data_IF_548890506768
#
_entry.id   IF_548890506768
#
_cell.length_a   1.000
_cell.length_b   1.000
_cell.length_c   1.000
_cell.angle_alpha   90.00
_cell.angle_beta   90.00
_cell.angle_gamma   90.00
#
_symmetry.space_group_name_H-M   'P 1'
#
loop_
_entity.id
_entity.type
_entity.pdbx_description
1 polymer ?
#
# COMPACT_ATOMS: atom_id res chain seq x y z
N UNK A 1 -26.75 -18.93 -4.76
CA UNK A 1 -26.52 -19.41 -3.66
C UNK A 1 -24.83 -18.43 -3.58
N UNK A 2 -24.57 -17.97 -4.42
CA UNK A 2 -22.87 -17.73 -4.31
C UNK A 2 -23.18 -15.96 -4.33
N UNK A 3 -24.10 -15.68 -5.12
CA UNK A 3 -24.78 -14.30 -5.46
C UNK A 3 -25.50 -13.19 -4.13
N UNK A 4 -25.83 -14.46 -3.29
CA UNK A 4 -26.61 -13.96 -2.10
C UNK A 4 -25.47 -14.04 -0.85
N UNK A 5 -24.43 -14.40 -0.77
CA UNK A 5 -23.37 -14.51 -0.03
C UNK A 5 -22.78 -13.25 -0.16
N UNK A 6 -22.75 -12.76 -1.47
CA UNK A 6 -21.50 -12.21 -1.85
C UNK A 6 -22.47 -10.72 -1.12
N UNK A 7 -23.70 -10.65 -1.63
CA UNK A 7 -24.67 -9.35 -1.09
C UNK A 7 -24.74 -9.09 0.54
N UNK A 8 -24.72 -10.36 1.46
CA UNK A 8 -24.61 -10.35 2.75
C UNK A 8 -23.26 -10.41 3.19
N UNK A 9 -22.07 -10.81 2.27
CA UNK A 9 -20.54 -9.81 2.86
C UNK A 9 -20.76 -8.36 2.33
N UNK A 10 -21.43 -8.01 1.20
CA UNK A 10 -21.53 -6.71 0.91
C UNK A 10 -22.20 -5.59 2.29
N UNK A 11 -23.28 -5.97 2.50
CA UNK A 11 -24.07 -5.89 3.50
C UNK A 11 -23.22 -5.40 4.92
N UNK A 12 -22.80 -6.58 5.33
CA UNK A 12 -22.37 -6.66 6.48
C UNK A 12 -20.68 -5.81 6.43
N UNK A 13 -20.18 -5.66 5.36
CA UNK A 13 -18.68 -5.10 4.69
C UNK A 13 -19.24 -3.45 5.05
N UNK A 14 -20.23 -3.26 4.05
CA UNK A 14 -20.49 -1.48 4.21
C UNK A 14 -21.57 -1.30 5.08
N UNK A 15 -22.32 -2.09 5.89
CA UNK A 15 -23.01 -1.80 6.91
C UNK A 15 -24.62 -1.46 6.47
N UNK A 16 -24.98 -2.18 5.51
CA UNK A 16 -26.22 -1.89 4.81
C UNK A 16 -25.85 -0.74 3.52
N UNK A 17 -25.03 -0.16 3.17
CA UNK A 17 -24.87 0.97 2.10
C UNK A 17 -24.68 0.29 0.35
N UNK A 18 -25.73 0.98 -0.08
CA UNK A 18 -25.23 0.43 -1.50
C UNK A 18 -24.39 0.53 -2.29
N UNK A 19 -24.29 -0.38 -3.21
CA UNK A 19 -23.08 -0.19 -4.32
C UNK A 19 -23.29 1.52 -4.76
N UNK A 20 -22.18 2.20 -5.21
CA UNK A 20 -21.89 3.55 -6.06
C UNK A 20 -22.46 3.34 -7.45
N UNK A 21 -23.98 3.32 -7.71
CA UNK A 21 -24.04 3.03 -8.99
C UNK A 21 -23.21 3.36 -10.41
N UNK A 22 -22.06 4.68 -10.08
CA UNK A 22 -21.57 5.12 -11.19
C UNK A 22 -20.41 3.78 -11.41
N UNK A 23 -19.94 2.95 -10.63
CA UNK A 23 -19.10 1.80 -10.57
C UNK A 23 -19.22 0.85 -10.78
N UNK A 24 -20.41 0.30 -10.77
CA UNK A 24 -21.56 -0.97 -10.91
C UNK A 24 -20.84 -1.82 -11.55
N UNK A 25 -20.62 -1.24 -13.41
CA UNK A 25 -19.85 -1.74 -14.22
C UNK A 25 -18.62 -2.18 -14.65
N UNK A 26 -18.02 -1.57 -13.91
CA UNK A 26 -16.47 -0.93 -14.01
C UNK A 26 -15.82 -2.49 -13.13
N UNK A 27 -14.64 -3.02 -14.10
CA UNK A 27 -13.87 -4.11 -13.73
C UNK A 27 -13.71 -4.63 -12.47
N UNK A 28 -14.22 -5.58 -12.11
CA UNK A 28 -13.56 -6.15 -10.80
C UNK A 28 -14.57 -5.50 -9.33
N UNK A 29 -15.34 -4.19 -9.35
CA UNK A 29 -16.08 -3.78 -8.55
C UNK A 29 -16.85 -4.28 -7.88
N UNK A 30 -17.84 -5.15 -8.55
CA UNK A 30 -18.96 -6.07 -8.00
C UNK A 30 -18.58 -7.75 -7.78
N UNK A 31 -17.06 -8.11 -7.92
CA UNK A 31 -16.75 -9.42 -7.86
C UNK A 31 -15.94 -9.43 -6.40
N UNK A 32 -16.35 -9.71 -5.48
CA UNK A 32 -15.91 -9.70 -3.99
C UNK A 32 -15.04 -11.36 -4.20
N UNK A 33 -15.56 -12.33 -5.17
CA UNK A 33 -15.28 -13.77 -5.33
C UNK A 33 -13.50 -13.35 -5.80
N UNK A 34 -13.13 -12.60 -6.70
CA UNK A 34 -11.95 -12.44 -7.42
C UNK A 34 -10.92 -11.50 -6.61
N UNK A 35 -11.94 -10.72 -5.34
CA UNK A 35 -10.70 -10.12 -4.67
C UNK A 35 -10.38 -11.53 -3.38
N UNK A 36 -11.72 -12.07 -2.96
CA UNK A 36 -11.05 -13.71 -2.23
C UNK A 36 -10.01 -14.10 -2.59
N UNK A 37 -10.12 -14.73 -4.03
CA UNK A 37 -9.39 -15.88 -4.66
C UNK A 37 -8.11 -15.10 -4.99
N UNK A 38 -7.94 -13.90 -4.81
CA UNK A 38 -6.74 -13.12 -5.26
C UNK A 38 -5.70 -13.54 -4.44
N UNK A 39 -6.10 -13.08 -3.15
CA UNK A 39 -5.97 -13.14 -1.54
C UNK A 39 -5.45 -14.48 -1.33
N UNK A 40 -6.22 -15.37 -1.61
CA UNK A 40 -6.18 -17.06 -1.19
C UNK A 40 -4.73 -17.42 -2.15
N UNK A 41 -4.74 -16.90 -3.41
CA UNK A 41 -3.61 -17.29 -4.06
C UNK A 41 -2.61 -16.45 -3.85
N UNK A 42 -2.00 -15.22 -3.30
CA UNK A 42 -1.33 -14.87 -3.43
C UNK A 42 -0.58 -15.66 -1.95
N UNK A 43 -1.36 -15.85 -1.12
CA UNK A 43 -0.97 -16.67 0.52
C UNK A 43 -0.49 -18.13 -0.57
N UNK A 44 -0.79 -18.93 -1.13
CA UNK A 44 -0.25 -19.76 -1.73
C UNK A 44 0.90 -19.20 -1.93
N UNK A 45 1.33 -19.01 -2.97
CA UNK A 45 2.81 -18.17 -3.65
C UNK A 45 3.17 -17.89 -2.50
N UNK A 46 3.28 -16.96 -1.79
CA UNK A 46 3.88 -16.64 -0.73
C UNK A 46 4.35 -18.07 0.16
N UNK A 47 3.34 -19.18 0.28
CA UNK A 47 3.72 -20.31 1.48
C UNK A 47 4.53 -21.32 0.43
N UNK A 48 4.34 -21.74 -0.86
CA UNK A 48 4.89 -22.40 -1.67
C UNK A 48 5.92 -22.31 -2.74
N UNK A 49 5.92 -20.99 -3.64
CA UNK A 49 6.62 -20.12 -4.18
C UNK A 49 8.27 -20.30 -3.61
N UNK A 50 8.22 -19.57 -2.53
CA UNK A 50 9.76 -19.80 -2.46
C UNK A 50 10.44 -21.36 -2.11
N UNK A 51 9.55 -22.31 -1.73
CA UNK A 51 9.66 -24.24 -1.62
C UNK A 51 10.07 -24.28 -3.31
N UNK A 52 9.14 -23.60 -3.69
CA UNK A 52 9.36 -24.14 -5.17
C UNK A 52 10.58 -24.00 -5.72
N UNK A 53 10.94 -22.69 -5.51
CA UNK A 53 12.28 -22.03 -6.27
C UNK A 53 13.63 -22.49 -5.55
N UNK A 54 13.58 -23.48 -4.40
CA UNK A 54 15.02 -24.53 -4.10
C UNK A 54 14.90 -25.25 -5.24
N UNK A 55 14.79 -25.70 -6.07
CA UNK A 55 15.25 -26.33 -7.28
C UNK A 55 15.62 -25.65 -8.68
N UNK A 56 15.22 -24.11 -8.11
CA UNK A 56 15.93 -23.37 -9.67
C UNK A 56 16.80 -21.85 -8.73
N UNK A 57 18.20 -21.94 -9.64
CA UNK A 57 18.43 -20.67 -9.49
C UNK A 57 18.08 -19.29 -9.66
N UNK A 58 18.19 -18.97 -8.80
CA UNK A 58 17.87 -17.12 -8.96
C UNK A 58 17.89 -16.25 -9.86
N UNK A 59 16.62 -15.77 -10.50
CA UNK A 59 16.46 -15.25 -11.94
C UNK A 59 16.91 -14.03 -12.13
N UNK A 60 17.22 -13.52 -13.01
CA UNK A 60 18.01 -12.02 -13.48
C UNK A 60 16.93 -11.28 -14.48
N UNK A 61 16.02 -10.79 -13.13
CA UNK A 61 14.87 -9.64 -13.74
C UNK A 61 15.13 -8.60 -13.92
N UNK A 62 16.30 -7.65 -13.78
CA UNK A 62 16.62 -6.69 -13.97
C UNK A 62 15.58 -5.64 -14.26
N UNK A 63 15.67 -6.14 -15.83
CA UNK A 63 14.89 -5.43 -16.98
C UNK A 63 13.53 -5.13 -16.48
N UNK A 64 12.86 -6.90 -16.25
CA UNK A 64 11.05 -7.03 -16.15
C UNK A 64 10.88 -5.37 -14.86
N UNK A 65 11.66 -5.73 -13.79
CA UNK A 65 11.44 -5.12 -12.42
C UNK A 65 11.61 -3.43 -12.87
N UNK A 66 12.63 -3.00 -13.74
CA UNK A 66 12.61 -1.68 -14.28
C UNK A 66 11.19 -1.48 -14.56
N UNK A 67 10.93 -1.98 -15.73
CA UNK A 67 9.58 -1.38 -16.82
C UNK A 67 8.27 -1.74 -15.49
N UNK A 68 8.81 -2.52 -14.83
CA UNK A 68 7.31 -2.60 -13.77
C UNK A 68 7.25 -1.40 -12.78
N UNK A 69 8.40 -1.06 -11.86
CA UNK A 69 8.62 0.33 -11.36
C UNK A 69 8.23 1.54 -11.97
N UNK A 70 8.72 1.66 -13.26
CA UNK A 70 8.59 3.04 -13.88
C UNK A 70 6.66 3.09 -14.43
N UNK A 71 6.31 1.60 -14.88
CA UNK A 71 4.81 1.30 -14.89
C UNK A 71 4.14 1.89 -14.05
N UNK A 72 4.38 1.60 -12.18
CA UNK A 72 3.91 1.86 -11.17
C UNK A 72 4.17 3.24 -10.55
N UNK A 73 5.31 3.68 -10.91
CA UNK A 73 4.95 5.54 -11.08
C UNK A 73 4.37 5.83 -11.71
N UNK A 74 4.18 5.85 -13.08
CA UNK A 74 3.07 6.70 -13.54
C UNK A 74 1.77 6.31 -13.61
N UNK A 75 1.06 4.83 -13.01
CA UNK A 75 0.10 4.63 -12.46
C UNK A 75 -0.38 5.61 -11.17
N UNK A 76 0.83 5.20 -10.71
CA UNK A 76 0.12 6.17 -9.15
C UNK A 76 0.40 7.77 -9.69
N UNK A 77 1.18 8.02 -10.31
CA UNK A 77 0.92 9.35 -10.52
C UNK A 77 -0.31 9.89 -11.35
N UNK A 78 -0.70 9.06 -12.01
CA UNK A 78 -2.32 9.35 -12.57
C UNK A 78 -3.47 9.43 -11.61
N UNK A 79 -3.01 8.50 -10.67
CA UNK A 79 -4.38 8.38 -9.24
C UNK A 79 -4.13 9.46 -8.53
N UNK A 80 -2.90 9.60 -8.15
CA UNK A 80 -2.80 11.06 -7.48
C UNK A 80 -3.21 12.44 -8.45
N UNK A 81 -3.40 12.91 -9.77
CA UNK A 81 -3.54 13.55 -10.29
C UNK A 81 -5.31 13.73 -9.85
N UNK A 82 -6.14 12.40 -10.66
CA UNK A 82 -7.30 11.85 -10.46
C UNK A 82 -7.89 12.42 -9.29
N UNK A 83 -7.30 12.19 -7.98
CA UNK A 83 -7.43 12.47 -6.54
C UNK A 83 -7.38 13.53 -6.24
N UNK A 84 -6.50 14.45 -6.44
CA UNK A 84 -6.14 15.98 -6.49
C UNK A 84 -7.10 17.09 -6.84
N UNK A 85 -7.03 16.35 -8.33
CA UNK A 85 -7.72 17.16 -9.35
C UNK A 85 -9.61 17.39 -8.89
N UNK A 86 -9.80 15.98 -8.59
CA UNK A 86 -11.37 15.90 -8.49
C UNK A 86 -11.88 15.76 -7.32
N UNK A 87 -11.02 16.48 -6.01
CA UNK A 87 -11.60 16.84 -5.23
C UNK A 87 -10.81 17.68 -4.03
N UNK A 88 -9.33 17.23 -3.43
CA UNK A 88 -8.77 17.19 -2.60
C UNK A 88 -8.00 18.63 -3.10
N UNK A 89 -7.52 19.15 -3.78
CA UNK A 89 -6.92 19.93 -4.08
C UNK A 89 -7.87 21.55 -4.83
N UNK A 90 -8.93 21.00 -4.86
CA UNK A 90 -10.64 21.41 -5.08
C UNK A 90 -11.32 22.61 -4.74
N UNK A 91 -12.41 21.40 -4.38
CA UNK A 91 -13.54 21.46 -3.27
C UNK A 91 -13.85 20.99 -2.24
N UNK A 92 -13.11 19.50 -1.69
CA UNK A 92 -13.39 18.82 -0.62
C UNK A 92 -12.88 19.53 0.48
N UNK A 93 -13.41 19.31 1.69
CA UNK A 93 -13.28 19.94 3.08
C UNK A 93 -11.76 18.91 3.66
N UNK A 94 -10.59 19.06 4.33
CA UNK A 94 -9.79 18.58 4.82
C UNK A 94 -10.23 17.80 5.98
N UNK A 95 -11.19 18.55 6.51
CA UNK A 95 -11.50 18.30 8.06
C UNK A 95 -12.78 17.07 7.66
N UNK A 96 -14.11 17.40 7.35
CA UNK A 96 -15.05 16.39 6.90
C UNK A 96 -15.14 16.28 5.66
N UNK A 97 -15.57 15.71 4.91
CA UNK A 97 -15.73 14.94 3.73
C UNK A 97 -16.81 14.30 3.45
N UNK A 98 -18.18 14.70 3.47
CA UNK A 98 -19.21 13.86 3.09
C UNK A 98 -19.16 13.01 1.96
N UNK A 99 -19.86 11.26 1.57
CA UNK A 99 -20.31 11.23 0.70
C UNK A 99 -20.96 12.02 -0.63
N UNK A 100 -20.10 12.54 -1.58
CA UNK A 100 -20.51 13.77 -2.60
C UNK A 100 -21.96 12.77 -2.83
N UNK A 101 -22.42 13.83 -4.19
CA UNK A 101 -23.89 13.33 -4.81
C UNK A 101 -23.04 12.93 -6.19
N UNK A 102 -23.69 11.87 -6.45
CA UNK A 102 -23.55 10.61 -7.62
C UNK A 102 -23.60 11.42 -8.91
N UNK A 103 -24.61 12.80 -9.09
CA UNK A 103 -24.63 13.27 -10.25
C UNK A 103 -23.80 14.72 -11.03
N UNK A 104 -22.36 14.51 -9.60
CA UNK A 104 -21.65 15.70 -10.66
C UNK A 104 -20.37 15.02 -11.48
N UNK A 105 -20.36 15.85 -12.40
CA UNK A 105 -19.58 15.50 -13.32
C UNK A 105 -17.84 14.98 -12.66
N UNK A 106 -17.92 15.82 -11.76
CA UNK A 106 -15.90 15.78 -10.88
C UNK A 106 -16.06 14.80 -10.19
N UNK A 107 -17.23 14.51 -9.89
CA UNK A 107 -16.93 13.06 -8.69
C UNK A 107 -16.87 12.15 -9.47
N UNK A 108 -16.64 11.55 -10.70
CA UNK A 108 -16.37 10.81 -11.54
C UNK A 108 -15.10 10.34 -11.37
N UNK A 109 -14.19 12.06 -11.22
CA UNK A 109 -12.85 11.77 -11.30
C UNK A 109 -12.05 11.04 -10.32
N UNK A 110 -12.72 11.37 -9.02
CA UNK A 110 -12.44 10.40 -7.88
C UNK A 110 -12.32 9.03 -7.82
N UNK A 111 -14.05 8.81 -8.26
CA UNK A 111 -14.24 7.46 -8.39
C UNK A 111 -13.30 6.73 -9.55
N UNK A 112 -12.46 7.41 -10.76
CA UNK A 112 -11.61 6.79 -11.39
C UNK A 112 -10.47 6.54 -10.88
N UNK A 113 -10.01 7.21 -9.62
CA UNK A 113 -8.98 7.61 -8.81
C UNK A 113 -8.73 6.10 -8.02
N UNK A 114 -10.07 6.28 -7.52
CA UNK A 114 -10.11 4.77 -6.50
C UNK A 114 -10.68 3.69 -7.11
N UNK A 115 -11.17 3.89 -8.28
CA UNK A 115 -11.14 2.15 -9.20
C UNK A 115 -9.62 1.86 -9.55
N UNK A 116 -8.86 2.78 -10.50
CA UNK A 116 -7.69 2.74 -10.57
C UNK A 116 -6.68 1.81 -9.30
N UNK A 117 -6.75 2.96 -8.07
CA UNK A 117 -5.64 2.51 -6.99
C UNK A 117 -6.49 0.75 -7.11
N UNK A 118 -8.12 0.28 -6.68
CA UNK A 118 -7.92 -0.41 -6.37
C UNK A 118 -7.46 -1.93 -7.10
N UNK A 119 -7.52 -1.72 -8.62
CA UNK A 119 -6.95 -2.32 -10.16
C UNK A 119 -5.13 -2.24 -10.17
N UNK A 120 -4.52 -1.38 -8.61
CA UNK A 120 -3.07 -1.20 -8.57
C UNK A 120 -2.69 -2.12 -7.78
N UNK A 121 -3.27 -2.43 -6.72
CA UNK A 121 -2.99 -2.96 -5.55
C UNK A 121 -3.12 -4.68 -6.10
N UNK A 122 -3.71 -5.44 -6.83
CA UNK A 122 -3.56 -6.56 -7.54
C UNK A 122 -2.22 -6.64 -8.41
N UNK A 123 -2.48 -5.64 -9.15
CA UNK A 123 -0.63 -5.46 -10.08
C UNK A 123 0.34 -5.32 -8.66
N UNK A 124 0.43 -4.67 -8.10
CA UNK A 124 1.04 -4.71 -6.77
C UNK A 124 1.47 -6.21 -5.99
N UNK A 125 0.52 -7.21 -6.21
CA UNK A 125 0.88 -8.74 -5.68
C UNK A 125 2.14 -9.46 -6.71
N UNK A 126 2.53 -8.51 -7.32
CA UNK A 126 3.52 -9.17 -8.60
C UNK A 126 4.95 -8.57 -7.92
N UNK A 127 5.18 -7.83 -7.26
CA UNK A 127 6.36 -7.56 -5.70
C UNK A 127 6.59 -8.51 -5.51
N UNK A 128 5.83 -9.30 -4.47
CA UNK A 128 6.20 -10.52 -4.09
C UNK A 128 6.78 -11.93 -5.07
N UNK A 129 5.93 -11.80 -6.43
CA UNK A 129 6.40 -12.95 -7.02
C UNK A 129 7.99 -12.06 -7.60
N UNK A 130 8.42 -11.19 -7.68
CA UNK A 130 9.56 -10.51 -8.00
C UNK A 130 10.66 -11.38 -7.10
N UNK A 131 10.20 -10.98 -5.43
CA UNK A 131 10.55 -11.21 -4.56
C UNK A 131 11.37 -12.84 -4.69
N UNK A 132 10.34 -13.38 -4.54
CA UNK A 132 10.31 -15.28 -4.90
C UNK A 132 11.28 -15.82 -6.07
N UNK A 133 11.33 -15.04 -7.36
CA UNK A 133 11.81 -15.77 -8.11
C UNK A 133 13.24 -15.07 -8.69
N UNK A 134 13.64 -13.52 -7.40
CA UNK A 134 14.78 -13.87 -6.95
C UNK A 134 16.02 -14.07 -5.83
N UNK A 135 15.08 -15.16 -5.26
CA UNK A 135 14.93 -15.54 -4.05
C UNK A 135 15.59 -14.84 -2.55
N UNK A 136 14.71 -13.33 -2.81
CA UNK A 136 14.63 -13.02 -1.56
C UNK A 136 13.93 -12.47 -0.45
N UNK A 137 14.33 -13.93 0.51
CA UNK A 137 12.89 -14.35 0.97
C UNK A 137 13.24 -13.16 2.32
N UNK A 138 14.15 -13.05 2.41
CA UNK A 138 14.08 -11.50 3.78
C UNK A 138 13.30 -10.27 3.31
N UNK A 139 13.06 -10.33 2.30
CA UNK A 139 12.11 -9.63 1.45
C UNK A 139 10.31 -9.60 1.81
N UNK A 140 10.10 -10.97 2.08
CA UNK A 140 8.72 -11.53 2.00
C UNK A 140 8.42 -11.99 3.85
N UNK A 141 8.36 -10.39 4.50
CA UNK A 141 8.60 -9.91 5.80
C UNK A 141 6.47 -10.67 6.22
N UNK A 142 6.56 -11.20 7.12
CA UNK A 142 4.97 -10.76 7.45
C UNK A 142 3.89 -9.67 7.38
N UNK A 143 5.32 -8.32 7.40
CA UNK A 143 4.42 -6.74 7.25
C UNK A 143 4.08 -7.25 5.52
N UNK A 144 5.00 -7.01 4.98
CA UNK A 144 4.72 -7.34 3.25
C UNK A 144 3.44 -8.49 3.60
N UNK A 145 3.43 -9.72 3.29
CA UNK A 145 2.21 -10.16 2.80
C UNK A 145 1.11 -10.28 3.92
N UNK A 146 1.23 -9.28 4.73
CA UNK A 146 -0.09 -8.89 5.91
C UNK A 146 -1.02 -7.79 4.83
N UNK A 147 -0.14 -6.88 4.63
CA UNK A 147 -0.40 -5.96 3.81
C UNK A 147 -0.70 -6.41 2.61
N UNK A 148 -0.05 -7.10 1.64
CA UNK A 148 -0.55 -7.11 0.11
C UNK A 148 -1.81 -8.04 0.52
N UNK A 149 -1.64 -8.99 1.25
CA UNK A 149 -3.14 -10.08 1.33
C UNK A 149 -4.62 -8.84 2.08
N UNK A 150 -4.16 -7.65 2.51
CA UNK A 150 -5.49 -7.36 3.42
C UNK A 150 -5.86 -5.81 2.52
N UNK A 151 -4.83 -5.19 1.98
CA UNK A 151 -5.05 -3.94 0.87
C UNK A 151 -5.91 -3.82 -0.14
N UNK A 152 -6.20 -4.55 -0.50
CA UNK A 152 -7.35 -4.86 -1.69
C UNK A 152 -8.74 -4.22 -1.42
N UNK A 153 -9.46 -5.51 0.07
CA UNK A 153 -10.15 -4.81 1.02
C UNK A 153 -10.70 -3.61 1.05
N UNK A 154 -9.26 -3.05 1.75
CA UNK A 154 -9.76 -1.79 1.64
C UNK A 154 -9.89 -0.89 0.62
N UNK A 155 -9.88 -0.80 -0.57
CA UNK A 155 -10.14 -0.35 -1.56
C UNK A 155 -11.43 -0.98 -2.51
N UNK A 156 -11.74 -2.06 -1.95
CA UNK A 156 -12.79 -2.57 -2.54
C UNK A 156 -14.58 -1.71 -2.32
N UNK A 157 -15.17 -1.53 -3.42
CA UNK A 157 -16.55 -1.20 -3.33
C UNK A 157 -16.19 0.60 -3.87
N UNK A 158 -14.95 0.94 -4.35
CA UNK A 158 -14.78 2.46 -4.86
C UNK A 158 -14.96 3.46 -3.49
N UNK A 159 -14.43 3.45 -2.61
CA UNK A 159 -14.40 4.71 -1.61
C UNK A 159 -14.74 6.08 -2.06
N UNK A 160 -15.96 7.08 -1.47
CA UNK A 160 -16.10 8.17 -1.91
C UNK A 160 -16.13 9.14 -0.46
N UNK A 161 -15.90 10.53 -0.95
CA UNK A 161 -15.46 11.55 0.03
C UNK A 161 -14.67 11.14 0.99
N UNK A 162 -14.64 11.19 2.78
CA UNK A 162 -13.80 11.11 3.41
C UNK A 162 -12.40 10.69 3.33
N UNK A 163 -12.66 8.83 3.15
CA UNK A 163 -11.96 7.78 3.36
C UNK A 163 -10.96 8.14 1.69
N UNK A 164 -11.31 8.55 1.10
CA UNK A 164 -10.45 9.30 -0.44
C UNK A 164 -9.21 9.75 -0.28
N UNK A 165 -8.84 10.12 1.05
CA UNK A 165 -7.78 11.48 1.21
C UNK A 165 -6.72 10.09 1.45
N UNK A 166 -7.15 9.09 2.02
CA UNK A 166 -6.03 7.71 1.51
C UNK A 166 -5.46 7.62 0.27
N UNK A 167 -6.60 7.25 -0.90
CA UNK A 167 -6.17 7.32 -2.09
C UNK A 167 -4.99 8.59 -2.58
N UNK A 168 -5.31 9.60 -1.88
CA UNK A 168 -4.77 11.03 -2.53
C UNK A 168 -2.89 10.58 -1.50
N UNK A 169 -2.88 10.73 -0.32
CA UNK A 169 -1.91 10.67 0.05
C UNK A 169 -0.91 9.37 -0.32
N UNK A 170 -1.66 7.98 -0.32
CA UNK A 170 -1.12 6.60 -0.32
C UNK A 170 -0.92 7.09 -1.99
N UNK A 171 -1.10 6.88 -2.95
CA UNK A 171 -0.19 7.05 -4.19
C UNK A 171 0.56 7.88 -4.76
N UNK A 172 0.03 9.17 -3.95
CA UNK A 172 1.74 10.30 -3.56
C UNK A 172 3.23 9.07 -3.48
N UNK A 173 2.70 9.17 -2.08
CA UNK A 173 3.88 8.01 -1.06
C UNK A 173 4.42 6.84 -2.05
N UNK A 174 3.42 5.99 -2.76
CA UNK A 174 3.97 5.17 -3.63
C UNK A 174 4.68 6.11 -5.25
N UNK A 175 4.17 6.93 -5.62
CA UNK A 175 5.16 7.29 -6.78
C UNK A 175 6.36 7.76 -6.14
N UNK A 176 7.15 8.12 -4.84
CA UNK A 176 8.50 8.03 -3.95
C UNK A 176 8.75 6.85 -4.28
N UNK A 177 7.99 5.99 -3.63
CA UNK A 177 8.49 4.33 -3.22
C UNK A 177 9.22 3.83 -4.53
N UNK A 178 8.02 3.70 -5.44
CA UNK A 178 9.14 3.04 -6.80
C UNK A 178 9.46 3.61 -7.67
N UNK A 179 9.43 5.32 -7.50
CA UNK A 179 10.35 6.02 -7.95
C UNK A 179 12.16 5.34 -7.40
N UNK A 180 11.80 5.05 -5.72
CA UNK A 180 13.13 4.62 -5.01
C UNK A 180 13.89 3.24 -5.89
N UNK A 181 12.56 2.13 -5.81
CA UNK A 181 12.77 1.24 -6.30
C UNK A 181 13.37 1.02 -7.65
N UNK A 182 13.08 1.51 -8.67
CA UNK A 182 13.22 1.87 -9.96
C UNK A 182 15.01 2.52 -9.96
N UNK A 183 14.91 4.04 -9.26
CA UNK A 183 16.89 4.20 -9.26
C UNK A 183 17.42 2.74 -8.49
N UNK A 184 16.83 2.18 -7.98
CA UNK A 184 18.09 1.03 -7.32
C UNK A 184 18.27 0.25 -8.52
N UNK A 185 17.44 -0.02 -9.09
CA UNK A 185 17.92 -0.72 -10.38
C UNK A 185 18.93 -0.18 -11.48
N UNK A 186 19.23 0.73 -11.28
CA UNK A 186 20.57 1.00 -11.85
C UNK A 186 21.61 0.56 -11.54
N UNK A 187 22.34 -0.22 -10.22
CA UNK A 187 23.00 -0.79 -10.17
C UNK A 187 23.96 -0.02 -9.35
N UNK A 188 25.00 -0.19 -9.00
CA UNK A 188 25.92 0.27 -7.63
C UNK A 188 26.34 2.15 -7.94
N UNK A 189 26.29 2.42 -9.45
CA UNK A 189 26.83 3.42 -9.80
C UNK A 189 25.47 4.83 -9.13
N UNK A 190 24.31 4.16 -9.21
CA UNK A 190 22.67 5.05 -8.73
C UNK A 190 22.62 4.74 -7.14
N UNK A 191 22.97 3.00 -6.93
CA UNK A 191 22.62 3.40 -5.32
C UNK A 191 22.95 3.82 -4.36
N UNK A 192 24.33 4.56 -4.64
CA UNK A 192 25.40 5.83 -3.87
C UNK A 192 25.02 6.52 -3.64
N UNK A 193 23.39 7.20 -4.28
CA UNK A 193 22.69 8.18 -4.21
C UNK A 193 22.04 8.00 -3.48
N UNK A 194 21.11 6.90 -3.34
CA UNK A 194 20.26 6.37 -2.15
C UNK A 194 20.20 6.32 -1.26
N UNK A 195 20.99 7.52 -0.33
CA UNK A 195 21.14 7.41 1.14
C UNK A 195 19.80 7.56 1.87
N UNK A 196 18.47 8.11 1.18
CA UNK A 196 17.56 8.80 1.90
C UNK A 196 16.36 7.82 1.93
N UNK A 197 16.80 6.04 2.16
CA UNK A 197 15.77 5.43 1.99
C UNK A 197 15.33 5.16 3.28
N UNK A 198 15.61 5.67 4.48
CA UNK A 198 15.40 5.53 5.97
C UNK A 198 14.06 6.83 5.82
N UNK A 199 14.30 7.99 4.79
CA UNK A 199 13.18 9.38 5.00
C UNK A 199 11.85 8.62 3.77
N UNK A 200 12.37 7.97 3.62
CA UNK A 200 11.20 7.19 2.40
C UNK A 200 10.56 6.53 3.26
N UNK A 201 11.02 5.27 4.82
CA UNK A 201 10.28 4.53 5.54
C UNK A 201 9.68 5.90 6.66
N UNK A 202 9.96 6.72 6.81
CA UNK A 202 9.86 8.25 7.16
C UNK A 202 8.50 8.61 7.24
N UNK A 203 9.06 8.91 5.32
CA UNK A 203 7.07 9.34 5.01
C UNK A 203 6.17 8.68 5.46
N UNK A 204 6.15 7.21 4.63
CA UNK A 204 5.31 6.21 4.96
C UNK A 204 5.05 6.22 6.34
N UNK A 205 5.38 6.07 7.63
CA UNK A 205 4.98 6.26 8.99
C UNK A 205 4.02 7.28 9.15
N UNK A 206 4.69 8.58 8.37
CA UNK A 206 3.69 10.15 8.54
C UNK A 206 2.60 9.96 7.90
N UNK A 207 2.53 9.17 6.57
CA UNK A 207 1.21 8.74 5.80
C UNK A 207 0.06 8.26 7.34
N UNK A 208 0.76 7.33 7.48
CA UNK A 208 0.04 6.67 8.38
C UNK A 208 -0.51 7.40 9.60
N UNK A 209 0.35 8.09 10.42
CA UNK A 209 -0.30 9.38 11.41
C UNK A 209 -1.16 10.55 10.70
N UNK A 210 -1.22 10.91 9.78
CA UNK A 210 -1.38 11.58 8.77
C UNK A 210 -2.90 11.21 8.85
N UNK A 211 -3.14 10.01 8.44
CA UNK A 211 -4.63 9.31 8.38
C UNK A 211 -5.34 8.55 9.17
N UNK A 212 -4.44 8.48 10.31
CA UNK A 212 -5.23 7.43 11.35
C UNK A 212 -6.10 9.06 11.64
N UNK A 213 -5.12 10.60 12.21
CA UNK A 213 -5.69 11.58 12.49
C UNK A 213 -6.71 11.81 11.76
N UNK A 214 -6.78 11.98 10.12
CA UNK A 214 -7.78 12.52 9.80
C UNK A 214 -9.30 11.16 9.74
N UNK A 215 -9.08 10.17 9.65
CA UNK A 215 -9.90 8.95 9.94
C UNK A 215 -10.49 9.58 11.38
N UNK A 216 -9.89 10.25 12.40
CA UNK A 216 -10.77 10.24 13.71
C UNK A 216 -11.79 11.13 13.72
N UNK A 217 -11.40 11.73 12.90
CA UNK A 217 -12.53 13.13 12.73
C UNK A 217 -13.92 12.79 12.01
N UNK A 218 -14.29 11.51 11.57
CA UNK A 218 -15.52 10.77 11.11
C UNK A 218 -16.37 10.50 13.00
N UNK A 219 -15.67 10.34 13.49
CA UNK A 219 -16.29 10.01 15.27
C UNK A 219 -17.11 11.78 15.55
N UNK A 220 -16.97 12.53 14.89
CA UNK A 220 -17.14 14.12 15.70
C UNK A 220 -18.69 14.27 15.19
N UNK A 221 -19.70 14.11 15.64
CA UNK A 221 -21.08 14.08 15.24
C UNK A 221 -21.60 15.06 14.09
N UNK A 222 -20.63 16.41 14.59
CA UNK A 222 -20.59 17.29 13.12
C UNK A 222 -20.55 16.62 11.66
N UNK A 223 -19.52 15.54 11.74
CA UNK A 223 -18.98 14.53 10.30
C UNK A 223 -20.18 14.08 9.32
N UNK A 224 -20.39 14.81 8.41
CA UNK A 224 -21.83 13.77 7.90
C UNK A 224 -20.97 12.86 6.65
N UNK A 225 -20.26 11.59 7.63
CA UNK A 225 -19.88 10.73 7.01
C UNK A 225 -19.86 9.71 7.76
N UNK A 226 -20.38 8.47 7.20
CA UNK A 226 -20.81 6.89 8.09
C UNK A 226 -20.09 6.37 8.48
N UNK A 227 -19.80 6.65 10.00
CA UNK A 227 -18.64 6.02 11.05
C UNK A 227 -18.28 4.46 10.54
N UNK A 228 -19.73 4.07 10.19
CA UNK A 228 -19.32 2.09 9.99
C UNK A 228 -18.20 1.78 8.60
N UNK A 229 -18.59 2.64 7.80
CA UNK A 229 -17.30 2.63 6.55
C UNK A 229 -16.04 2.98 6.65
N UNK A 230 -16.07 3.57 8.00
CA UNK A 230 -14.55 4.38 7.95
C UNK A 230 -14.13 3.43 9.15
N UNK A 231 -14.70 2.19 10.15
CA UNK A 231 -14.37 1.45 11.17
C UNK A 231 -13.48 0.66 10.47
N UNK A 232 -13.88 -0.91 9.52
CA UNK A 232 -12.98 -1.77 9.05
C UNK A 232 -11.55 -1.01 8.48
N UNK A 233 -11.43 0.00 7.90
CA UNK A 233 -10.26 0.79 7.32
C UNK A 233 -9.18 0.99 8.06
N UNK A 234 -9.92 2.04 9.33
CA UNK A 234 -9.18 2.65 10.29
C UNK A 234 -8.67 1.53 10.73
N UNK A 235 -9.14 0.39 11.34
CA UNK A 235 -8.62 -0.51 12.04
C UNK A 235 -7.27 -1.27 11.37
N UNK A 236 -7.60 -1.33 10.35
CA UNK A 236 -6.41 -1.83 9.48
C UNK A 236 -5.29 -1.15 9.01
N UNK A 237 -5.66 0.50 8.78
CA UNK A 237 -4.64 1.18 9.27
C UNK A 237 -3.58 1.07 10.35
N UNK A 238 -4.55 1.33 11.53
CA UNK A 238 -3.89 1.11 12.73
C UNK A 238 -3.29 -0.23 13.40
N UNK A 239 -2.99 -0.96 12.43
CA UNK A 239 -2.39 -2.27 12.48
C UNK A 239 -1.36 -2.13 11.29
N UNK A 240 -1.49 -1.46 10.24
CA UNK A 240 0.02 -0.77 9.50
C UNK A 240 0.58 -0.23 10.04
N UNK A 241 0.08 0.75 10.59
CA UNK A 241 1.09 1.66 11.79
C UNK A 241 1.84 0.99 12.57
N UNK A 242 1.76 -0.09 13.51
CA UNK A 242 2.16 -0.49 14.92
C UNK A 242 3.21 -1.96 13.63
N UNK A 243 2.72 -2.70 12.64
CA UNK A 243 4.03 -3.32 11.96
C UNK A 243 4.84 -2.37 11.49
N UNK A 244 4.69 -1.20 10.97
CA UNK A 244 5.42 -0.35 9.78
C UNK A 244 6.46 0.28 11.24
N UNK A 245 5.65 0.63 12.30
CA UNK A 245 6.73 1.02 14.05
C UNK A 245 7.80 -0.23 14.39
N UNK A 246 7.56 -1.52 14.55
CA UNK A 246 8.32 -2.42 14.52
C UNK A 246 8.48 -2.80 13.55
N UNK A 247 8.98 -2.86 12.21
CA UNK A 247 9.72 -2.90 11.27
C UNK A 247 10.92 -1.59 11.27
N UNK A 248 10.61 -0.24 11.36
CA UNK A 248 11.50 0.80 11.93
C UNK A 248 11.90 0.90 12.97
N UNK A 249 12.00 0.41 14.14
CA UNK A 249 12.35 0.17 15.42
C UNK A 249 13.55 -1.16 15.23
N UNK A 250 13.04 -2.24 14.50
CA UNK A 250 13.88 -3.31 14.64
C UNK A 250 15.11 -2.72 13.27
N UNK A 251 14.97 -2.48 12.08
CA UNK A 251 16.14 -1.97 11.37
C UNK A 251 16.99 -0.58 11.33
N UNK A 252 16.06 0.15 12.51
CA UNK A 252 17.17 1.77 12.33
C UNK A 252 17.18 2.25 13.83
N UNK A 253 16.52 1.87 14.35
CA UNK A 253 16.75 1.86 16.18
C UNK A 253 17.91 1.29 16.98
N UNK A 254 17.50 -0.06 16.94
CA UNK A 254 18.22 -1.34 17.63
C UNK A 254 19.24 -1.24 16.58
N UNK A 255 19.86 -1.89 15.91
CA UNK A 255 20.50 -1.82 14.96
C UNK A 255 21.83 -0.47 15.43
N UNK A 256 21.29 1.00 15.44
CA UNK A 256 22.09 1.81 15.85
C UNK A 256 23.05 2.09 17.10
N UNK A 257 21.60 1.20 17.96
CA UNK A 257 21.90 1.19 19.81
C UNK A 257 22.82 -0.34 19.45
N UNK A 258 22.92 -1.20 18.81
CA UNK A 258 23.70 -1.77 19.08
C UNK A 258 25.21 -1.55 18.54
N UNK A 259 24.83 -1.27 17.40
CA UNK A 259 26.17 -0.45 17.27
C UNK A 259 26.95 0.82 17.80
N UNK A 260 26.38 1.34 18.30
CA UNK A 260 26.88 2.37 19.27
C UNK A 260 27.45 1.66 20.91
N UNK A 261 26.39 0.70 21.28
CA UNK A 261 27.36 -0.10 22.09
C UNK A 261 28.40 -0.96 21.86
N UNK A 262 28.68 -1.85 20.72
CA UNK A 262 29.56 -2.39 20.39
C UNK A 262 30.49 -1.38 20.53
N UNK A 263 30.39 0.04 20.12
CA UNK A 263 31.88 0.76 19.62
C UNK A 263 32.32 1.04 21.21
N UNK A 264 31.18 1.03 22.28
CA UNK A 264 31.59 1.24 23.97
C UNK A 264 32.33 0.41 24.35
N UNK A 265 31.75 -0.83 24.18
CA UNK A 265 32.81 -1.73 24.90
C UNK A 265 33.80 -2.39 24.17
N UNK A 266 34.51 -1.45 23.45
CA UNK A 266 36.03 -1.41 23.23
C UNK A 266 36.78 -3.17 22.24
N UNK A 267 35.39 -3.67 21.91
CA UNK A 267 35.49 -4.92 20.53
C UNK A 267 36.26 -3.94 19.61
N UNK A 268 36.97 -4.25 19.06
CA UNK A 268 37.64 -3.80 17.94
C UNK A 268 37.07 -4.12 17.17
N UNK A 269 36.41 -3.12 15.87
CA UNK A 269 35.28 -3.00 14.73
C UNK A 269 36.13 -4.15 13.59
N UNK A 270 35.78 -5.38 14.16
CA UNK A 270 36.38 -6.30 12.90
C UNK A 270 35.21 -5.85 11.47
N UNK A 271 35.93 -4.88 10.83
CA UNK A 271 35.40 -5.06 9.32
C UNK A 271 33.98 -4.86 9.04
N UNK A 272 33.32 -4.07 10.18
CA UNK A 272 31.73 -3.63 10.09
C UNK A 272 31.85 -2.49 8.83
N UNK A 273 32.30 -2.86 7.64
CA UNK A 273 31.83 -2.42 6.51
C UNK A 273 30.46 -1.49 6.83
N UNK A 274 30.60 -0.34 6.50
CA UNK A 274 29.26 0.40 6.44
C UNK A 274 28.81 0.54 5.00
N UNK A 275 28.44 -0.95 4.58
CA UNK A 275 27.58 -1.14 3.26
C UNK A 275 26.13 -1.09 3.62
N UNK A 276 25.55 -0.22 4.15
CA UNK A 276 24.02 0.18 3.86
C UNK A 276 23.77 -1.30 3.34
N UNK A 277 22.79 -1.81 3.67
CA UNK A 277 22.02 -2.97 3.96
C UNK A 277 21.94 -3.20 1.95
N UNK A 278 23.23 -4.05 1.55
CA UNK A 278 23.63 -4.64 0.08
C UNK A 278 21.90 -4.58 -0.58
N UNK A 279 21.81 -4.23 -1.88
CA UNK A 279 21.07 -4.76 -2.82
C UNK A 279 21.00 -5.91 -2.95
N UNK A 280 20.27 -6.57 -2.40
CA UNK A 280 19.76 -8.30 -2.67
C UNK A 280 18.11 -7.78 -2.09
#
# INVERSE_FOLDING_TARGET
MFLRITDYIFDAYLGGIKPDVRTKDWFLVDNIGVMISASALYLIVCQFGPKVMYFFHPFELRRPIMIYNAIMVFINGIIFYLAASGGWFTHYKFLCQACGSVNEPISYKMARATHLMMLSKYVELIDTVFFILRKKKRQITFLHVYHHSTVMYMFWGAAHGHLTLMVLVNSFVHVVMYSYYLLSQFGPSVQKYLWWKRYLTRLQLTQFVGVILHSLVVLHPSCNYPPAIALLPSANIFIYFLLFINFYMKNYTNKRQNAEMLMQSGKSLGTMCFTDPKLD
#
